data_IF_371050769329
#
_entry.id   IF_371050769329
#
_cell.length_a   1.000
_cell.length_b   1.000
_cell.length_c   1.000
_cell.angle_alpha   90.00
_cell.angle_beta   90.00
_cell.angle_gamma   90.00
#
_symmetry.space_group_name_H-M   'P 1'
#
loop_
_entity.id
_entity.type
_entity.pdbx_description
1 polymer ?
#
# COMPACT_ATOMS: atom_id res chain seq x y z
N UNK A 1 19.28 8.72 -22.12
CA UNK A 1 17.43 8.51 -21.63
C UNK A 1 17.73 8.66 -19.82
N UNK A 2 16.48 9.72 -19.59
CA UNK A 2 17.01 9.75 -17.92
C UNK A 2 15.58 9.38 -17.79
N UNK A 3 16.28 8.16 -16.60
CA UNK A 3 15.29 7.07 -16.04
C UNK A 3 14.96 7.80 -14.60
N UNK A 4 13.53 7.95 -14.34
CA UNK A 4 13.32 8.92 -13.57
C UNK A 4 13.23 7.50 -12.22
N UNK A 5 13.57 7.84 -10.73
CA UNK A 5 13.77 7.07 -9.53
C UNK A 5 12.48 7.08 -9.23
N UNK A 6 12.05 5.40 -9.54
CA UNK A 6 10.80 4.90 -9.21
C UNK A 6 10.62 5.09 -7.26
N UNK A 7 9.84 4.63 -6.43
CA UNK A 7 9.62 4.32 -4.62
C UNK A 7 8.59 3.72 -4.83
N UNK A 8 8.83 2.46 -4.30
CA UNK A 8 7.89 2.10 -4.31
C UNK A 8 8.16 1.78 -2.05
N UNK A 9 6.81 1.94 -1.38
CA UNK A 9 7.46 2.32 0.00
C UNK A 9 6.31 1.24 0.56
N UNK A 10 6.52 0.39 1.36
CA UNK A 10 5.46 -0.65 2.11
C UNK A 10 5.12 -0.38 3.63
N UNK A 11 4.31 0.00 3.56
CA UNK A 11 4.26 0.32 5.28
C UNK A 11 3.56 -0.61 6.15
N UNK A 12 4.24 -1.22 7.04
CA UNK A 12 4.21 -2.44 8.06
C UNK A 12 3.62 -1.85 9.21
N UNK A 13 2.21 -1.86 9.89
CA UNK A 13 1.83 -1.49 10.92
C UNK A 13 0.20 -1.37 11.37
N UNK A 14 0.46 -1.62 12.87
CA UNK A 14 -1.44 -1.61 13.17
C UNK A 14 -2.56 -0.58 12.92
N UNK A 15 -3.56 -1.03 12.81
CA UNK A 15 -4.47 -0.04 12.62
C UNK A 15 -4.54 0.85 14.37
N UNK A 16 -4.52 2.47 13.72
CA UNK A 16 -4.02 3.51 14.93
C UNK A 16 -3.03 3.79 14.87
N UNK A 17 -2.52 3.20 14.47
CA UNK A 17 -0.59 3.58 14.77
C UNK A 17 -0.68 4.97 14.06
N UNK A 18 -1.07 5.38 13.33
CA UNK A 18 -0.65 7.33 12.05
C UNK A 18 -0.33 6.59 11.14
N UNK A 19 -0.58 5.07 10.30
CA UNK A 19 0.56 5.04 9.25
C UNK A 19 -0.61 5.88 8.02
N UNK A 20 -1.82 6.07 7.73
CA UNK A 20 -2.65 6.68 6.97
C UNK A 20 -1.82 7.83 6.69
N UNK A 21 -1.89 8.34 7.96
CA UNK A 21 -1.65 9.86 7.91
C UNK A 21 0.03 9.71 7.52
N UNK A 22 0.83 8.96 7.67
CA UNK A 22 2.25 9.27 7.38
C UNK A 22 2.62 8.66 5.78
N UNK A 23 1.49 8.03 5.10
CA UNK A 23 0.70 7.17 3.56
C UNK A 23 0.59 8.89 2.75
N UNK A 24 0.01 9.10 3.21
CA UNK A 24 -0.53 10.88 2.72
C UNK A 24 0.83 12.01 2.42
N UNK A 25 1.14 11.54 3.61
CA UNK A 25 2.75 12.82 4.00
C UNK A 25 3.68 12.53 2.49
N UNK A 26 3.51 11.07 2.30
CA UNK A 26 5.01 10.71 1.60
C UNK A 26 4.24 11.31 -0.25
N UNK A 27 3.41 11.25 -0.38
CA UNK A 27 2.70 11.66 -1.60
C UNK A 27 2.58 10.65 -2.57
N UNK A 28 2.23 10.98 -3.77
CA UNK A 28 1.95 9.81 -4.81
C UNK A 28 1.14 8.77 -4.58
N UNK A 29 0.73 7.29 -5.06
CA UNK A 29 -0.10 6.84 -4.99
C UNK A 29 -0.26 5.70 -3.97
N UNK A 30 -1.39 5.72 -2.84
CA UNK A 30 -1.70 5.03 -1.84
C UNK A 30 -2.64 3.73 -1.98
N UNK A 31 -2.00 2.60 -2.24
CA UNK A 31 -2.64 1.48 -2.46
C UNK A 31 -3.17 0.54 -0.84
N UNK A 32 -4.95 1.16 -0.70
CA UNK A 32 -5.18 0.57 0.33
C UNK A 32 -6.27 -0.49 0.30
N UNK A 33 -6.14 -1.99 0.87
CA UNK A 33 -7.20 -2.97 1.13
C UNK A 33 -8.64 -2.06 1.79
N UNK A 34 -8.09 -0.91 2.39
CA UNK A 34 -9.69 -0.51 3.20
C UNK A 34 -10.16 0.19 1.79
N UNK A 35 -9.94 0.70 0.91
CA UNK A 35 -10.38 1.38 -0.13
C UNK A 35 -11.20 0.52 -0.58
N UNK A 36 -11.55 -0.32 -0.47
CA UNK A 36 -12.25 -1.37 -1.10
C UNK A 36 -13.83 -1.47 -0.54
N UNK A 37 -13.84 -1.27 0.66
CA UNK A 37 -14.92 -0.91 1.78
C UNK A 37 -15.55 0.39 1.57
N UNK A 38 -14.97 1.35 0.87
CA UNK A 38 -15.60 2.55 0.59
C UNK A 38 -16.60 2.14 -0.27
N UNK A 39 -17.79 3.08 -0.50
CA UNK A 39 -19.01 3.06 -1.61
C UNK A 39 -18.71 4.42 -1.96
N UNK A 40 -19.33 4.50 -2.71
CA UNK A 40 -19.51 5.74 -3.99
C UNK A 40 -19.67 7.18 -3.24
N UNK A 41 -20.40 6.99 -2.14
CA UNK A 41 -21.19 7.86 -1.14
C UNK A 41 -20.17 8.78 -0.29
N UNK A 42 -18.84 7.71 -0.12
CA UNK A 42 -18.16 8.17 0.79
C UNK A 42 -18.22 6.92 2.05
N UNK A 43 -18.99 6.71 2.25
CA UNK A 43 -19.35 5.59 3.47
C UNK A 43 -18.84 4.37 3.47
N UNK A 44 -17.70 4.52 4.37
CA UNK A 44 -16.97 3.43 4.96
C UNK A 44 -17.88 1.62 5.37
N UNK A 45 -18.13 0.77 4.77
CA UNK A 45 -18.43 -0.32 5.25
C UNK A 45 -17.56 -1.72 5.29
N UNK A 46 -16.93 -1.83 6.91
CA UNK A 46 -16.19 -3.39 6.54
C UNK A 46 -16.78 -4.58 6.58
N UNK A 47 -16.33 -5.23 5.84
CA UNK A 47 -17.29 -6.89 5.96
C UNK A 47 -15.67 -7.74 5.80
N UNK A 48 -16.44 -8.69 6.76
CA UNK A 48 -14.74 -9.31 7.11
C UNK A 48 -14.96 -10.98 6.45
N UNK A 49 -15.96 -10.99 5.37
CA UNK A 49 -16.28 -11.98 4.61
C UNK A 49 -15.62 -12.14 3.39
N UNK A 50 -15.05 -10.22 2.93
CA UNK A 50 -14.67 -9.90 1.57
C UNK A 50 -13.15 -9.16 2.03
N UNK A 51 -12.48 -9.59 3.09
CA UNK A 51 -11.06 -9.28 3.18
C UNK A 51 -10.27 -9.85 2.45
N UNK A 52 -10.47 -10.99 1.54
CA UNK A 52 -9.40 -11.48 0.99
C UNK A 52 -9.75 -11.06 -0.83
N UNK A 53 -10.81 -10.52 -1.08
CA UNK A 53 -11.53 -9.66 -2.44
C UNK A 53 -10.68 -7.95 -2.28
N UNK A 54 -10.96 -7.36 -0.69
CA UNK A 54 -10.15 -6.63 -0.55
C UNK A 54 -8.28 -6.54 -0.80
N UNK A 55 -8.06 -7.40 -0.39
CA UNK A 55 -6.15 -7.78 -0.71
C UNK A 55 -6.27 -8.00 -1.90
N UNK A 56 -7.39 -8.84 -2.71
CA UNK A 56 -6.87 -8.57 -4.33
C UNK A 56 -7.08 -7.48 -4.97
N UNK A 57 -7.77 -6.85 -4.55
CA UNK A 57 -8.68 -5.07 -5.37
C UNK A 57 -6.75 -4.44 -5.00
N UNK A 58 -6.41 -4.38 -3.96
CA UNK A 58 -5.14 -3.87 -3.33
C UNK A 58 -4.19 -3.76 -3.87
N UNK A 59 -3.67 -5.31 -4.57
CA UNK A 59 -2.56 -5.83 -5.25
C UNK A 59 -2.86 -5.27 -6.43
N UNK A 60 -4.25 -5.64 -7.34
CA UNK A 60 -4.64 -5.32 -8.30
C UNK A 60 -4.45 -3.53 -9.24
N UNK A 61 -4.81 -3.10 -7.68
CA UNK A 61 -4.33 -1.34 -7.92
C UNK A 61 -3.01 -0.98 -8.25
N UNK A 62 -2.47 -1.91 -7.10
CA UNK A 62 -0.82 -1.79 -7.10
C UNK A 62 -0.02 -1.94 -8.28
N UNK A 63 -0.84 -2.95 -9.28
CA UNK A 63 0.10 -3.52 -10.13
C UNK A 63 -0.23 -2.64 -11.23
N UNK A 64 -1.20 -1.91 -11.20
CA UNK A 64 -1.84 -0.76 -12.00
C UNK A 64 -1.12 0.46 -11.91
N UNK A 65 -0.67 0.80 -10.85
CA UNK A 65 0.27 2.19 -10.83
C UNK A 65 1.43 1.56 -10.90
N UNK A 66 2.18 0.41 -10.72
CA UNK A 66 3.48 0.08 -11.64
C UNK A 66 3.91 -0.13 -12.74
N UNK A 67 2.59 -0.41 -13.49
CA UNK A 67 2.47 -0.34 -14.85
C UNK A 67 2.57 1.54 -15.44
N UNK A 68 2.17 1.98 -14.95
CA UNK A 68 1.93 3.49 -14.97
C UNK A 68 3.08 4.24 -14.60
N UNK A 69 3.11 5.33 -14.93
CA UNK A 69 4.46 6.11 -14.66
C UNK A 69 4.70 7.41 -13.44
N UNK A 70 3.38 6.43 -12.11
CA UNK A 70 3.47 7.34 -10.89
C UNK A 70 5.23 6.71 -10.58
N UNK A 71 5.77 8.64 -9.74
CA UNK A 71 6.77 8.08 -9.20
C UNK A 71 7.42 7.51 -8.12
N UNK A 72 5.83 7.68 -7.19
CA UNK A 72 5.80 7.03 -5.73
C UNK A 72 4.54 6.51 -5.75
N UNK A 73 4.64 5.06 -5.08
CA UNK A 73 3.45 4.32 -4.92
C UNK A 73 3.93 3.35 -3.23
N UNK A 74 2.51 3.87 -2.59
CA UNK A 74 2.76 3.47 -1.17
C UNK A 74 1.55 2.33 -1.07
N UNK A 75 2.34 1.28 0.00
CA UNK A 75 1.19 0.15 0.05
C UNK A 75 1.20 0.38 1.87
N UNK A 76 0.01 0.57 1.98
CA UNK A 76 -1.24 1.31 3.28
C UNK A 76 -1.34 0.04 3.54
N UNK A 77 -1.42 -0.97 3.90
CA UNK A 77 -1.76 -2.36 4.80
C UNK A 77 -1.54 -2.64 6.15
N UNK A 78 -1.38 -3.57 6.99
CA UNK A 78 -1.11 -3.87 7.94
C UNK A 78 0.53 -4.65 7.83
N UNK A 79 0.55 -5.19 6.93
CA UNK A 79 1.57 -5.55 6.61
C UNK A 79 2.86 -6.38 7.82
N UNK A 80 1.73 -7.07 8.68
CA UNK A 80 2.81 -7.76 9.94
C UNK A 80 3.21 -8.86 9.23
N UNK A 81 3.06 -9.59 8.38
CA UNK A 81 3.44 -10.69 7.81
C UNK A 81 4.06 -11.04 6.85
N UNK A 82 5.10 -11.99 6.39
CA UNK A 82 5.92 -11.91 5.32
C UNK A 82 5.41 -12.34 4.21
N UNK A 83 3.93 -12.98 4.31
CA UNK A 83 3.33 -13.47 3.12
C UNK A 83 2.41 -12.56 2.42
N UNK A 84 2.24 -11.19 3.39
CA UNK A 84 1.73 -10.01 2.72
C UNK A 84 1.86 -9.32 2.65
N UNK A 85 3.41 -9.12 2.58
CA UNK A 85 4.58 -8.23 1.91
C UNK A 85 5.01 -8.96 0.76
N UNK A 86 5.25 -9.67 0.70
CA UNK A 86 6.24 -10.58 -0.47
C UNK A 86 6.01 -10.15 -1.78
N UNK A 87 4.46 -10.29 -2.42
CA UNK A 87 3.74 -10.10 -3.38
C UNK A 87 4.26 -9.04 -3.66
N UNK A 88 4.51 -7.87 -3.10
CA UNK A 88 4.27 -6.33 -3.42
C UNK A 88 5.94 -6.29 -3.71
N UNK A 89 7.11 -7.13 -2.96
CA UNK A 89 7.79 -7.02 -3.13
C UNK A 89 8.43 -7.63 -4.32
N UNK A 90 8.03 -8.82 -4.83
CA UNK A 90 8.23 -9.38 -6.01
C UNK A 90 7.78 -8.75 -6.88
N UNK A 91 6.78 -7.90 -7.29
CA UNK A 91 6.23 -7.22 -8.06
C UNK A 91 7.08 -6.17 -8.40
N UNK A 92 7.07 -5.39 -7.22
CA UNK A 92 8.23 -4.37 -7.68
C UNK A 92 9.66 -4.69 -8.06
N UNK A 93 10.09 -5.99 -7.56
CA UNK A 93 11.33 -6.61 -7.93
C UNK A 93 11.25 -6.85 -10.08
N UNK A 94 10.20 -7.21 -10.10
CA UNK A 94 9.86 -6.88 -11.55
C UNK A 94 10.19 -6.00 -12.41
N UNK A 95 9.40 -5.17 -11.67
CA UNK A 95 10.04 -3.58 -12.49
C UNK A 95 11.15 -2.73 -12.20
N UNK A 96 12.15 -3.74 -11.64
CA UNK A 96 13.52 -3.11 -11.18
C UNK A 96 13.22 -1.91 -10.30
N UNK A 97 12.86 -2.28 -9.47
CA UNK A 97 12.27 -1.23 -8.23
C UNK A 97 12.63 -2.18 -6.89
N UNK A 98 13.18 -1.54 -6.04
CA UNK A 98 13.79 -2.29 -4.96
C UNK A 98 12.53 -1.51 -4.10
N UNK A 99 11.91 -2.03 -3.10
CA UNK A 99 11.11 -1.82 -2.43
C UNK A 99 11.49 -1.25 -0.84
N UNK A 100 10.72 -0.45 -0.21
CA UNK A 100 11.27 0.05 0.76
C UNK A 100 10.32 -0.04 1.81
N UNK A 101 10.39 -1.23 3.03
CA UNK A 101 9.87 -1.78 4.13
C UNK A 101 9.88 -0.32 5.11
N UNK A 102 9.07 0.23 5.74
CA UNK A 102 9.02 1.13 6.84
C UNK A 102 7.80 0.60 7.98
N UNK A 103 8.05 0.50 9.14
CA UNK A 103 7.34 0.19 10.37
C UNK A 103 7.23 1.63 10.92
N UNK A 104 5.47 1.46 11.16
CA UNK A 104 5.30 2.65 11.39
C UNK A 104 4.91 2.52 12.93
N UNK A 105 5.50 2.51 13.59
CA UNK A 105 4.92 2.60 15.34
C UNK A 105 4.24 3.83 15.99
N UNK A 106 2.87 3.05 16.64
CA UNK A 106 2.60 4.67 17.99
C UNK A 106 3.26 5.28 18.57
N UNK A 107 2.81 6.73 18.26
CA UNK A 107 3.51 7.13 19.38
C UNK A 107 3.06 7.16 21.25
N UNK A 108 3.97 6.82 21.37
CA UNK A 108 4.40 6.21 23.38
C UNK A 108 5.41 7.46 24.33
N UNK A 109 4.52 7.44 25.03
CA UNK A 109 5.37 8.49 26.06
C UNK A 109 5.54 7.62 27.02
#
# INVERSE_FOLDING_TARGET
MILMDRKVIILSGLSGSGKSTYASALGGVVCSADDFFVNDDGSYVFNPTKLQDAHAYCFRFFLEALQGTNETIVVDNTNTRVEEISPYVLASHAFGIEPKIITVIPWQF
#
